data_IF_729127929600
#
_entry.id   IF_729127929600
#
_cell.length_a   1.000
_cell.length_b   1.000
_cell.length_c   1.000
_cell.angle_alpha   90.00
_cell.angle_beta   90.00
_cell.angle_gamma   90.00
#
_symmetry.space_group_name_H-M   'P 1'
#
loop_
_entity.id
_entity.type
_entity.pdbx_description
1 polymer ?
#
# COMPACT_ATOMS: atom_id res chain seq x y z
N UNK A 1 -0.51 2.01 -14.76
CA UNK A 1 -0.45 1.03 -13.91
C UNK A 1 -1.43 0.42 -13.30
N UNK A 2 -1.35 -0.96 -12.97
CA UNK A 2 -2.35 -1.48 -12.21
C UNK A 2 -1.54 -1.64 -10.27
N UNK A 3 -2.00 -0.54 -9.58
CA UNK A 3 -1.51 -0.91 -8.35
C UNK A 3 -2.04 -1.16 -7.23
N UNK A 4 -1.51 -2.07 -6.10
CA UNK A 4 -1.66 -2.57 -5.20
C UNK A 4 -1.78 -1.52 -4.19
N UNK A 5 -2.86 -1.15 -3.62
CA UNK A 5 -2.65 -0.07 -2.70
C UNK A 5 -3.46 -0.77 -0.97
N UNK A 6 -1.78 -0.75 -0.09
CA UNK A 6 -2.03 -1.54 1.07
C UNK A 6 -1.92 -0.65 2.15
N UNK A 7 -3.02 -0.99 2.96
CA UNK A 7 -3.46 -0.49 4.31
C UNK A 7 -4.30 -1.19 5.17
N UNK A 8 -4.20 -0.59 6.84
CA UNK A 8 -5.19 -1.22 7.76
C UNK A 8 -6.00 -1.19 7.40
N UNK A 9 -6.91 -2.31 7.38
CA UNK A 9 -8.11 -2.63 7.02
C UNK A 9 -8.92 -2.85 8.81
N UNK A 10 -8.39 -4.07 9.34
CA UNK A 10 -8.26 -4.13 10.97
C UNK A 10 -7.98 -3.51 11.62
N UNK A 11 -7.97 -2.81 12.67
CA UNK A 11 -7.23 -2.46 13.81
C UNK A 11 -7.07 -0.79 13.78
N UNK A 12 -5.89 -0.42 13.68
CA UNK A 12 -5.58 1.26 13.63
C UNK A 12 -5.83 1.63 12.44
N UNK A 13 -6.64 2.32 12.04
CA UNK A 13 -7.15 2.78 10.90
C UNK A 13 -7.01 4.80 11.21
N UNK A 14 -5.98 4.99 12.08
CA UNK A 14 -5.98 6.60 11.91
C UNK A 14 -5.56 7.14 10.51
N UNK A 15 -4.72 6.53 10.16
CA UNK A 15 -4.34 7.01 9.00
C UNK A 15 -5.04 6.68 6.88
N UNK A 16 -6.44 6.13 7.61
CA UNK A 16 -7.91 5.78 6.55
C UNK A 16 -7.45 7.21 5.95
N UNK A 17 -7.96 8.26 6.35
CA UNK A 17 -8.47 9.98 5.26
C UNK A 17 -7.06 10.04 4.62
N UNK A 18 -5.77 9.92 4.71
CA UNK A 18 -4.30 10.25 4.05
C UNK A 18 -4.51 8.87 3.09
N UNK A 19 -4.80 7.71 3.38
CA UNK A 19 -4.99 6.64 1.93
C UNK A 19 -5.95 6.89 1.40
N UNK A 20 -6.98 7.16 1.65
CA UNK A 20 -8.61 7.93 0.55
C UNK A 20 -7.60 9.08 -0.25
N UNK A 21 -7.11 9.80 0.18
CA UNK A 21 -6.56 10.72 -0.43
C UNK A 21 -5.35 10.60 -1.35
N UNK A 22 -4.88 9.87 -0.72
CA UNK A 22 -3.48 9.25 -1.67
C UNK A 22 -3.90 8.31 -3.01
N UNK A 23 -5.30 7.45 -2.86
CA UNK A 23 -6.10 6.52 -3.54
C UNK A 23 -6.53 7.76 -5.07
N UNK A 24 -7.26 8.68 -4.47
CA UNK A 24 -7.54 9.81 -5.47
C UNK A 24 -6.69 10.62 -6.23
N UNK A 25 -5.26 10.63 -5.64
CA UNK A 25 -4.32 11.25 -6.32
C UNK A 25 -3.65 9.97 -7.32
N UNK A 26 -3.45 9.10 -6.89
CA UNK A 26 -3.16 7.98 -7.59
C UNK A 26 -4.15 8.06 -9.25
N UNK A 27 -5.14 7.99 -8.89
CA UNK A 27 -6.26 7.54 -9.48
C UNK A 27 -6.45 8.74 -10.92
N UNK A 28 -6.55 10.10 -10.04
CA UNK A 28 -6.45 11.38 -10.91
C UNK A 28 -5.12 11.28 -12.18
N UNK A 29 -3.62 10.46 -11.90
CA UNK A 29 -2.25 10.39 -12.38
C UNK A 29 -3.00 9.23 -13.65
N UNK A 30 -4.15 8.65 -13.26
CA UNK A 30 -4.31 7.54 -14.80
C UNK A 30 -3.93 6.18 -14.25
N UNK A 31 -3.66 5.87 -13.09
CA UNK A 31 -3.65 4.44 -12.56
C UNK A 31 -4.65 3.60 -11.70
N UNK A 32 -4.50 2.46 -12.15
CA UNK A 32 -6.00 1.74 -11.46
C UNK A 32 -5.80 1.19 -9.63
N UNK A 33 -5.86 1.19 -8.80
CA UNK A 33 -5.95 0.88 -7.56
C UNK A 33 -7.20 -0.63 -7.48
N UNK A 34 -6.17 -1.61 -7.47
CA UNK A 34 -7.03 -2.93 -6.83
C UNK A 34 -7.72 -3.05 -6.23
N UNK A 35 -7.63 -2.12 -5.29
CA UNK A 35 -7.89 -2.52 -3.75
C UNK A 35 -8.60 -1.48 -3.39
N UNK A 36 -9.24 -0.56 -4.24
CA UNK A 36 -9.47 0.35 -3.94
C UNK A 36 -10.88 0.46 -2.67
N UNK A 37 -11.75 -0.64 -3.06
CA UNK A 37 -12.64 -0.99 -1.85
C UNK A 37 -12.66 -1.27 -0.26
N UNK A 38 -10.95 -0.92 0.51
CA UNK A 38 -10.47 -0.99 0.96
C UNK A 38 -10.82 -0.16 2.22
N UNK A 39 -10.47 0.97 1.30
CA UNK A 39 -10.82 2.45 1.90
C UNK A 39 -12.29 2.62 1.97
N UNK A 40 -12.97 1.74 1.94
CA UNK A 40 -14.43 2.11 1.91
C UNK A 40 -14.97 2.66 3.28
N UNK A 41 -15.92 2.97 3.92
CA UNK A 41 -16.40 2.67 5.04
C UNK A 41 -17.19 1.18 5.63
N UNK A 42 -17.70 0.54 4.32
CA UNK A 42 -18.12 -0.62 4.84
C UNK A 42 -17.77 -1.72 4.54
N UNK A 43 -16.11 -1.26 4.49
CA UNK A 43 -14.97 -2.20 3.88
C UNK A 43 -15.03 -4.06 5.45
N UNK A 44 -15.58 -3.50 6.24
CA UNK A 44 -15.33 -4.61 7.49
C UNK A 44 -17.49 -5.57 7.17
N UNK A 45 -17.96 -5.25 6.40
CA UNK A 45 -19.16 -5.87 6.20
C UNK A 45 -18.90 -6.61 5.33
N UNK A 46 -18.62 -5.88 4.06
CA UNK A 46 -18.08 -6.79 2.19
C UNK A 46 -17.39 -7.59 2.67
N UNK A 47 -16.06 -7.35 3.33
CA UNK A 47 -15.08 -7.72 3.64
C UNK A 47 -15.60 -9.24 4.54
N UNK A 48 -16.25 -9.38 5.46
CA UNK A 48 -16.91 -10.18 6.17
C UNK A 48 -18.07 -11.33 5.76
N UNK A 49 -18.99 -10.69 4.14
CA UNK A 49 -19.54 -11.67 3.46
C UNK A 49 -18.41 -12.64 2.52
N UNK A 50 -17.44 -12.62 3.05
CA UNK A 50 -16.52 -13.21 2.21
C UNK A 50 -15.19 -14.02 3.21
N UNK A 51 -15.01 -15.37 3.27
CA UNK A 51 -14.12 -16.10 4.21
C UNK A 51 -12.82 -16.34 3.78
N UNK A 52 -11.70 -15.51 4.98
CA UNK A 52 -10.83 -15.92 4.91
C UNK A 52 -9.66 -16.29 4.17
N UNK A 53 -10.40 -17.61 3.20
CA UNK A 53 -9.95 -18.24 2.12
C UNK A 53 -10.03 -17.21 0.71
N UNK A 54 -11.47 -17.04 0.59
CA UNK A 54 -11.55 -16.16 -0.46
C UNK A 54 -10.75 -14.90 -0.36
N UNK A 55 -10.76 -13.92 0.66
CA UNK A 55 -10.09 -12.60 0.76
C UNK A 55 -8.96 -13.23 0.54
N UNK A 56 -8.09 -14.16 1.22
CA UNK A 56 -6.78 -14.27 0.95
C UNK A 56 -6.06 -15.08 -0.62
N UNK A 57 -7.25 -15.28 -1.14
CA UNK A 57 -7.08 -15.74 -2.79
C UNK A 57 -7.22 -14.55 -3.47
N UNK A 58 -8.08 -13.81 -3.52
CA UNK A 58 -8.40 -12.55 -4.11
C UNK A 58 -7.32 -11.95 -3.90
N UNK A 59 -6.73 -11.22 -2.78
CA UNK A 59 -5.74 -10.48 -2.64
C UNK A 59 -4.52 -10.94 -3.00
N UNK A 60 -4.13 -12.32 -3.09
CA UNK A 60 -3.10 -12.66 -3.38
C UNK A 60 -2.80 -12.99 -5.09
N UNK A 61 -3.89 -12.94 -5.68
CA UNK A 61 -4.08 -12.53 -7.25
C UNK A 61 -4.07 -11.32 -7.37
N UNK A 62 -4.83 -10.36 -7.29
CA UNK A 62 -3.98 -8.94 -7.22
C UNK A 62 -3.05 -8.28 -6.71
N UNK A 63 -1.99 -8.90 -5.87
CA UNK A 63 -1.26 -8.78 -5.47
C UNK A 63 0.26 -9.06 -6.85
N UNK A 64 -0.24 -10.07 -7.02
CA UNK A 64 0.69 -10.64 -8.31
C UNK A 64 -0.27 -10.40 -9.68
N UNK A 65 -1.19 -9.77 -9.66
CA UNK A 65 -1.34 -8.72 -11.09
C UNK A 65 -1.00 -7.29 -11.24
N UNK A 66 -0.14 -6.84 -9.77
CA UNK A 66 -0.21 -5.52 -9.65
C UNK A 66 1.54 -5.37 -10.37
N UNK A 67 1.36 -3.73 -11.05
CA UNK A 67 3.04 -3.67 -11.53
C UNK A 67 3.64 -2.89 -9.93
N UNK A 68 2.72 -2.53 -9.19
CA UNK A 68 4.11 -1.66 -8.02
C UNK A 68 2.56 -2.11 -6.60
N UNK A 69 3.37 -2.30 -5.29
CA UNK A 69 2.90 -2.32 -4.40
C UNK A 69 3.09 -0.97 -3.83
N UNK A 70 2.12 0.03 -3.69
CA UNK A 70 2.37 1.16 -2.60
C UNK A 70 1.91 0.74 -0.86
N UNK A 71 2.30 0.71 0.20
CA UNK A 71 1.61 0.77 1.40
C UNK A 71 2.16 1.80 2.81
N UNK A 72 0.46 1.99 2.90
CA UNK A 72 0.61 3.29 4.19
C UNK A 72 0.48 2.19 4.83
N UNK A 73 1.91 2.46 5.95
CA UNK A 73 2.22 1.39 7.08
C UNK A 73 2.53 2.29 8.28
N UNK A 74 1.76 3.47 8.49
CA UNK A 74 1.51 4.08 10.17
C UNK A 74 0.55 3.48 11.05
N UNK A 75 -0.15 2.35 10.59
CA UNK A 75 -0.58 1.57 11.79
C UNK A 75 -0.03 0.10 11.39
N UNK A 76 -0.20 -0.13 12.99
CA UNK A 76 0.27 -1.83 12.80
C UNK A 76 -0.10 -3.00 11.99
N UNK A 77 0.26 -3.65 10.97
CA UNK A 77 -1.13 -4.82 10.57
C UNK A 77 -0.23 -6.02 10.00
N UNK A 78 -0.23 -7.29 10.16
CA UNK A 78 0.15 -8.15 9.96
C UNK A 78 0.12 -8.26 8.54
N UNK A 79 -1.17 -8.01 7.82
CA UNK A 79 -1.24 -8.21 6.38
C UNK A 79 -0.72 -6.45 5.29
N UNK A 80 -0.57 -6.07 5.73
CA UNK A 80 0.36 -5.32 5.08
C UNK A 80 2.23 -5.74 5.38
N UNK A 81 2.07 -5.91 6.46
CA UNK A 81 3.45 -6.83 6.66
C UNK A 81 3.97 -7.98 5.52
N UNK A 82 2.45 -8.87 5.78
CA UNK A 82 2.29 -10.14 4.80
C UNK A 82 2.73 -9.40 3.20
N UNK A 83 1.65 -9.08 2.55
CA UNK A 83 2.12 -8.27 1.54
C UNK A 83 2.98 -7.99 1.48
N UNK A 84 4.02 -6.62 1.90
CA UNK A 84 5.50 -6.22 1.43
C UNK A 84 6.16 -7.57 1.54
N UNK A 85 6.14 -8.13 2.27
CA UNK A 85 6.99 -9.82 2.11
C UNK A 85 6.87 -10.37 1.20
N UNK A 86 6.11 -10.71 0.91
CA UNK A 86 5.19 -11.51 -0.47
C UNK A 86 5.82 -11.21 -1.96
N UNK A 87 5.77 -9.48 -1.56
CA UNK A 87 6.27 -8.99 -3.25
C UNK A 87 7.88 -8.67 -3.00
N UNK A 88 8.21 -8.16 -2.14
CA UNK A 88 9.96 -8.25 -1.69
C UNK A 88 10.42 -9.74 -1.92
N UNK A 89 9.98 -10.78 -1.71
CA UNK A 89 10.12 -12.24 -1.82
C UNK A 89 10.36 -12.50 -3.09
N UNK A 90 9.89 -12.02 -4.28
CA UNK A 90 9.62 -12.33 -5.80
C UNK A 90 10.32 -11.17 -6.34
N UNK A 91 10.32 -9.64 -5.78
CA UNK A 91 10.78 -8.73 -6.84
C UNK A 91 11.81 -9.43 -7.90
N UNK A 92 13.14 -9.82 -7.73
CA UNK A 92 13.73 -10.05 -8.23
C UNK A 92 13.70 -10.69 -10.13
N UNK A 93 12.24 -11.88 -9.47
CA UNK A 93 11.80 -12.73 -10.33
C UNK A 93 11.01 -11.92 -11.37
N UNK A 94 10.21 -11.17 -10.42
CA UNK A 94 8.81 -10.15 -11.11
C UNK A 94 9.17 -8.58 -11.75
N UNK A 95 10.49 -8.17 -11.41
CA UNK A 95 10.43 -6.97 -11.18
C UNK A 95 9.57 -5.89 -10.30
N UNK A 96 8.41 -6.62 -9.78
CA UNK A 96 7.24 -5.23 -8.96
C UNK A 96 8.37 -4.48 -8.02
N UNK A 97 7.89 -3.73 -7.86
CA UNK A 97 8.43 -2.64 -6.73
C UNK A 97 7.19 -2.44 -5.32
N UNK A 98 7.95 -1.72 -4.70
CA UNK A 98 7.17 -1.80 -3.08
C UNK A 98 7.94 -0.32 -2.54
N UNK A 99 6.43 0.46 -2.85
CA UNK A 99 6.76 1.91 -2.09
C UNK A 99 5.58 1.66 -0.66
N UNK A 100 7.07 2.15 -0.11
CA UNK A 100 6.50 1.59 1.58
C UNK A 100 6.13 3.84 2.58
N UNK A 101 5.27 3.38 2.63
CA UNK A 101 5.08 4.91 3.37
C UNK A 101 4.54 5.32 4.64
N UNK A 102 4.80 6.40 5.35
CA UNK A 102 4.32 6.35 7.23
C UNK A 102 4.56 7.59 7.43
N UNK A 103 3.48 7.83 8.18
CA UNK A 103 3.72 9.28 9.09
C UNK A 103 4.79 9.16 9.69
N UNK A 104 6.00 10.21 9.71
CA UNK A 104 6.82 10.37 11.13
C UNK A 104 6.42 10.76 12.18
N UNK A 105 5.33 10.96 12.97
CA UNK A 105 4.50 11.18 13.95
C UNK A 105 4.16 10.25 14.48
N UNK A 106 3.50 8.86 13.34
CA UNK A 106 3.43 7.44 13.48
C UNK A 106 5.27 6.48 14.24
N UNK A 107 6.22 6.95 13.37
CA UNK A 107 7.50 6.20 13.75
C UNK A 107 7.35 4.86 14.79
N UNK A 108 7.05 5.28 16.39
CA UNK A 108 6.98 4.24 17.13
C UNK A 108 6.15 3.36 16.88
N UNK A 109 5.20 3.50 16.57
CA UNK A 109 4.25 1.88 15.99
C UNK A 109 4.29 1.55 14.68
N UNK A 110 5.15 1.63 13.61
CA UNK A 110 5.79 1.24 13.07
C UNK A 110 6.74 0.13 13.10
N UNK A 111 6.35 -0.76 12.42
CA UNK A 111 7.71 -2.16 12.36
C UNK A 111 8.89 -1.58 12.03
N UNK A 112 9.76 -1.94 13.16
CA UNK A 112 10.98 -1.94 12.53
C UNK A 112 11.80 -2.51 10.96
N UNK A 113 10.90 -3.38 10.77
CA UNK A 113 11.09 -4.43 9.14
C UNK A 113 10.89 -3.67 8.20
N UNK A 114 9.65 -3.07 8.38
CA UNK A 114 9.02 -1.89 7.44
C UNK A 114 9.67 -1.10 7.40
N UNK A 115 10.22 -0.06 8.39
CA UNK A 115 11.14 1.20 8.60
C UNK A 115 12.35 1.12 8.12
N UNK A 116 12.62 -0.15 8.27
CA UNK A 116 14.42 -0.09 8.19
C UNK A 116 14.66 -0.85 7.13
N UNK A 117 13.37 -1.10 5.90
CA UNK A 117 13.57 -1.54 4.50
C UNK A 117 14.55 -1.31 3.61
N UNK A 118 15.69 -1.97 3.53
CA UNK A 118 16.66 -1.48 2.43
C UNK A 118 16.83 -2.27 0.83
N UNK A 119 15.49 -3.11 1.00
CA UNK A 119 15.59 -4.00 -0.23
C UNK A 119 15.80 -3.23 -1.63
N UNK A 120 16.33 -3.86 -2.44
CA UNK A 120 16.62 -2.82 -3.61
C UNK A 120 15.36 -2.72 -4.15
N UNK A 121 14.35 -3.67 -4.23
CA UNK A 121 13.15 -3.38 -5.04
C UNK A 121 11.97 -2.47 -4.18
N UNK A 122 12.66 -2.05 -2.73
CA UNK A 122 11.64 -1.33 -2.16
C UNK A 122 12.46 0.43 -1.95
N UNK A 123 11.31 1.07 -2.03
CA UNK A 123 11.69 2.42 -1.86
C UNK A 123 10.99 2.65 -0.49
N UNK A 124 11.63 3.27 0.42
CA UNK A 124 11.14 3.51 1.98
C UNK A 124 11.03 5.48 1.95
N UNK A 125 9.64 6.15 2.22
CA UNK A 125 9.11 7.48 2.54
C UNK A 125 8.51 7.78 3.82
N UNK A 126 8.83 8.10 4.33
CA UNK A 126 8.42 9.09 5.73
C UNK A 126 8.38 10.26 5.59
N UNK A 127 6.66 10.40 5.72
CA UNK A 127 6.14 11.54 5.03
C UNK A 127 6.02 12.56 6.90
N UNK A 128 5.48 13.72 6.22
CA UNK A 128 5.46 14.86 7.45
C UNK A 128 4.15 15.07 7.33
N UNK A 129 3.05 15.42 6.25
CA UNK A 129 1.82 15.94 6.11
C UNK A 129 1.16 14.71 4.97
N UNK A 130 -0.26 15.23 4.54
CA UNK A 130 -0.53 14.88 4.03
C UNK A 130 -0.73 15.05 2.29
N UNK A 131 0.29 16.49 2.13
CA UNK A 131 0.77 17.60 1.19
C UNK A 131 2.12 16.62 0.83
N UNK A 132 2.45 16.48 1.56
CA UNK A 132 4.25 15.97 1.49
C UNK A 132 4.08 15.03 0.99
N UNK A 133 3.30 14.20 1.36
CA UNK A 133 2.78 12.50 0.44
C UNK A 133 2.53 12.74 -0.66
N UNK A 134 1.49 13.40 -1.02
CA UNK A 134 0.39 13.84 -2.71
C UNK A 134 1.81 14.12 -3.44
N UNK A 135 2.14 15.21 -3.00
CA UNK A 135 3.97 15.57 -3.39
C UNK A 135 4.88 14.53 -3.96
N UNK A 136 5.26 13.93 -3.41
CA UNK A 136 6.50 12.85 -3.45
C UNK A 136 6.16 11.81 -4.29
N UNK A 137 4.60 10.98 -4.06
CA UNK A 137 4.33 10.15 -4.94
C UNK A 137 3.59 10.65 -6.26
N UNK A 138 3.28 11.47 -6.44
CA UNK A 138 3.08 12.43 -7.84
C UNK A 138 4.45 12.58 -8.36
N UNK A 139 5.58 12.64 -8.06
CA UNK A 139 6.61 12.95 -8.54
C UNK A 139 6.84 11.13 -8.99
N UNK A 140 7.29 10.59 -7.59
CA UNK A 140 7.64 8.86 -7.91
C UNK A 140 7.05 8.29 -9.05
N UNK A 141 5.58 8.45 -8.98
CA UNK A 141 5.30 7.90 -10.06
C UNK A 141 5.40 8.57 -12.02
N UNK A 142 5.80 10.09 -11.93
CA UNK A 142 5.73 10.77 -12.95
C UNK A 142 6.74 10.03 -13.72
N UNK A 143 8.31 9.48 -12.62
CA UNK A 143 9.18 9.16 -13.11
C UNK A 143 8.95 7.74 -13.50
N UNK A 144 7.90 7.25 -13.26
CA UNK A 144 7.70 5.32 -13.88
C UNK A 144 6.33 5.25 -14.51
N UNK A 145 6.43 6.04 -16.19
CA UNK A 145 5.54 5.70 -16.81
C UNK A 145 4.88 4.47 -16.97
N UNK A 146 3.58 4.51 -16.85
CA UNK A 146 2.85 3.41 -17.32
C UNK A 146 3.64 2.40 -18.50
N UNK A 147 3.88 1.32 -18.40
CA UNK A 147 4.03 0.53 -19.35
C UNK A 147 3.06 0.06 -20.49
#
# INVERSE_FOLDING_TARGET
MDIYLACTVRGDRAAIGTARALADAIEDLGHTILTRHLLEDDVDSREGALTEREVFARDLRWLEASDLLIAEASGSSYGVGFEVGYVIGRAERTGQQVLLLYDVNRRPFVSRLIAGNTHPACTTYPYRSAEDLLQFVRVYLAERPAC
#
